data_IF_106225072442
#
_entry.id   IF_106225072442
#
_cell.length_a   1.000
_cell.length_b   1.000
_cell.length_c   1.000
_cell.angle_alpha   90.00
_cell.angle_beta   90.00
_cell.angle_gamma   90.00
#
_symmetry.space_group_name_H-M   'P 1'
#
loop_
_entity.id
_entity.type
_entity.pdbx_description
1 polymer ?
#
# COMPACT_ATOMS: atom_id res chain seq x y z
N UNK A 1 -1.68 -12.51 21.02
CA UNK A 1 -3.14 -12.39 22.09
C UNK A 1 -4.16 -13.36 20.92
N UNK A 2 -4.13 -12.38 19.59
CA UNK A 2 -5.03 -13.48 18.71
C UNK A 2 -4.87 -14.33 18.21
N UNK A 3 -3.32 -14.69 17.64
CA UNK A 3 -2.95 -15.81 17.74
C UNK A 3 -2.80 -17.10 18.21
N UNK A 4 -2.67 -16.78 19.67
CA UNK A 4 -2.76 -17.33 20.67
C UNK A 4 -4.36 -17.99 20.88
N UNK A 5 -5.56 -17.29 20.98
CA UNK A 5 -6.78 -17.64 20.57
C UNK A 5 -7.10 -18.04 19.67
N UNK A 6 -6.46 -18.13 18.26
CA UNK A 6 -6.54 -18.66 17.21
C UNK A 6 -6.08 -20.50 17.44
N UNK A 7 -4.65 -20.59 17.91
CA UNK A 7 -4.54 -22.10 18.20
C UNK A 7 -5.09 -22.54 19.18
N UNK A 8 -5.73 -21.82 20.47
CA UNK A 8 -6.52 -22.38 21.33
C UNK A 8 -7.96 -22.95 20.92
N UNK A 9 -8.32 -22.40 19.99
CA UNK A 9 -9.49 -22.52 19.17
C UNK A 9 -9.45 -23.60 18.23
N UNK A 10 -8.49 -24.38 17.80
CA UNK A 10 -8.47 -25.42 16.70
C UNK A 10 -7.65 -26.36 17.56
N UNK A 11 -7.52 -26.36 18.22
CA UNK A 11 -7.37 -27.68 19.43
C UNK A 11 -8.98 -27.83 20.31
N UNK A 12 -9.34 -27.31 19.62
CA UNK A 12 -11.13 -27.51 20.03
C UNK A 12 -12.27 -28.63 19.17
N UNK A 13 -12.97 -29.39 19.82
CA UNK A 13 -13.75 -29.48 18.62
C UNK A 13 -14.86 -28.78 18.33
N UNK A 14 -14.84 -28.71 16.80
CA UNK A 14 -15.56 -27.70 15.80
C UNK A 14 -17.19 -28.25 16.62
N UNK A 15 -17.44 -26.97 17.07
CA UNK A 15 -19.06 -26.56 17.59
C UNK A 15 -19.11 -26.74 18.89
N UNK A 16 -18.12 -27.44 19.45
CA UNK A 16 -18.72 -27.30 20.97
C UNK A 16 -18.42 -25.73 22.13
N UNK A 17 -19.00 -25.94 22.75
CA UNK A 17 -19.47 -24.40 23.77
C UNK A 17 -18.23 -23.89 23.62
N UNK A 18 -17.07 -24.38 24.26
CA UNK A 18 -15.71 -24.32 24.21
C UNK A 18 -15.16 -23.55 22.87
N UNK A 19 -15.24 -24.06 21.63
CA UNK A 19 -15.04 -23.75 20.38
C UNK A 19 -16.05 -22.54 20.37
N UNK A 20 -17.15 -22.17 20.27
CA UNK A 20 -18.10 -20.61 20.01
C UNK A 20 -17.70 -19.94 21.13
N UNK A 21 -16.79 -19.92 22.43
CA UNK A 21 -16.41 -18.72 23.27
C UNK A 21 -15.31 -18.58 22.47
N UNK A 22 -14.52 -19.02 22.39
CA UNK A 22 -13.31 -18.72 21.26
C UNK A 22 -13.48 -17.86 19.98
N UNK A 23 -14.11 -18.56 19.28
CA UNK A 23 -14.71 -17.99 17.96
C UNK A 23 -15.44 -16.13 18.55
N UNK A 24 -16.04 -16.29 19.56
CA UNK A 24 -16.97 -15.03 20.01
C UNK A 24 -15.50 -14.11 20.51
N UNK A 25 -14.86 -14.73 21.31
CA UNK A 25 -13.58 -13.76 21.36
C UNK A 25 -12.83 -13.45 20.37
N UNK A 26 -12.53 -14.05 19.41
CA UNK A 26 -11.63 -13.77 18.70
C UNK A 26 -12.61 -12.75 17.54
N UNK A 27 -13.88 -12.93 17.31
CA UNK A 27 -14.79 -11.80 16.55
C UNK A 27 -14.41 -10.34 17.03
N UNK A 28 -14.41 -10.48 18.64
CA UNK A 28 -14.57 -9.26 19.27
C UNK A 28 -13.21 -8.59 19.33
N UNK A 29 -12.16 -9.44 19.15
CA UNK A 29 -10.43 -9.00 19.04
C UNK A 29 -10.15 -8.40 17.60
N UNK A 30 -10.99 -9.12 16.80
CA UNK A 30 -11.16 -8.35 15.11
C UNK A 30 -11.40 -6.93 14.91
N UNK A 31 -12.97 -7.05 15.67
CA UNK A 31 -13.45 -5.86 15.66
C UNK A 31 -12.76 -4.85 16.33
N UNK A 32 -12.25 -4.65 17.47
CA UNK A 32 -11.08 -4.29 17.82
C UNK A 32 -10.30 -3.48 17.24
N UNK A 33 -9.83 -4.64 16.66
CA UNK A 33 -8.45 -4.15 15.44
C UNK A 33 -8.76 -3.15 14.39
N UNK A 34 -10.27 -3.86 14.05
CA UNK A 34 -10.61 -2.98 12.29
C UNK A 34 -11.12 -1.31 13.27
N UNK A 35 -11.65 -1.23 14.24
CA UNK A 35 -12.20 0.12 14.93
C UNK A 35 -10.60 1.06 15.23
N UNK A 36 -9.77 0.47 15.45
CA UNK A 36 -8.55 1.41 15.99
C UNK A 36 -7.52 1.34 14.82
N UNK A 37 -7.56 0.30 13.86
CA UNK A 37 -7.08 1.40 12.16
C UNK A 37 -7.99 1.84 11.50
N UNK A 38 -9.49 1.81 11.61
CA UNK A 38 -9.90 2.64 10.79
C UNK A 38 -10.01 4.02 11.53
N UNK A 39 -10.32 3.91 13.39
CA UNK A 39 -10.31 5.58 13.62
C UNK A 39 -8.59 6.32 13.36
N UNK A 40 -7.37 5.66 13.16
CA UNK A 40 -6.23 6.16 12.98
C UNK A 40 -6.45 6.42 11.65
N UNK A 41 -6.41 5.66 10.53
CA UNK A 41 -6.80 6.14 8.87
C UNK A 41 -7.88 7.23 8.76
N UNK A 42 -8.51 7.14 9.77
CA UNK A 42 -9.88 8.63 9.54
C UNK A 42 -9.09 10.14 10.35
N UNK A 43 -8.32 9.79 11.01
CA UNK A 43 -7.54 11.03 11.71
C UNK A 43 -6.01 11.07 10.57
N UNK A 44 -5.67 10.35 10.12
CA UNK A 44 -4.08 11.03 9.59
C UNK A 44 -5.03 11.11 8.13
N UNK A 45 -5.92 10.51 7.16
CA UNK A 45 -6.57 10.63 6.09
C UNK A 45 -7.30 12.82 6.28
N UNK A 46 -7.93 12.60 7.39
CA UNK A 46 -8.74 14.03 7.86
C UNK A 46 -7.18 15.56 7.90
N UNK A 47 -6.51 14.97 8.23
CA UNK A 47 -5.23 15.34 8.59
C UNK A 47 -4.64 16.01 7.75
N UNK A 48 -4.34 14.88 6.53
CA UNK A 48 -3.96 15.00 4.93
C UNK A 48 -4.35 16.14 4.25
N UNK A 49 -5.80 16.05 4.34
CA UNK A 49 -6.82 16.85 3.39
C UNK A 49 -6.77 18.08 3.84
N UNK A 50 -6.82 18.74 5.56
CA UNK A 50 -6.44 19.63 5.90
C UNK A 50 -5.54 20.67 5.25
N UNK A 51 -4.19 19.77 5.14
CA UNK A 51 -2.94 20.50 5.08
C UNK A 51 -2.74 20.56 3.60
N UNK A 52 -3.34 20.04 2.78
CA UNK A 52 -2.75 19.38 1.04
C UNK A 52 -3.53 20.18 0.23
N UNK A 53 -3.59 21.19 -0.54
CA UNK A 53 -4.54 21.45 -1.69
C UNK A 53 -4.05 19.97 -2.76
N UNK A 54 -2.76 19.53 -2.84
CA UNK A 54 -2.72 18.29 -3.71
C UNK A 54 -1.95 16.63 -2.71
N UNK A 55 -2.74 16.19 -2.85
CA UNK A 55 -2.31 14.62 -2.59
C UNK A 55 -2.00 13.81 -3.91
N UNK A 56 -0.91 12.98 -3.93
CA UNK A 56 -0.24 12.46 -4.62
C UNK A 56 -0.08 11.00 -4.32
N UNK A 57 -0.62 10.14 -4.84
CA UNK A 57 -0.57 8.61 -4.08
C UNK A 57 -0.41 7.42 -5.14
N UNK A 58 0.04 6.49 -5.09
CA UNK A 58 0.15 5.59 -6.11
C UNK A 58 -1.05 4.87 -6.31
N UNK A 59 -1.45 4.39 -7.41
CA UNK A 59 -2.60 3.52 -7.90
C UNK A 59 -2.23 2.18 -7.45
N UNK A 60 -2.79 1.68 -6.22
CA UNK A 60 -2.61 0.13 -5.67
C UNK A 60 -3.99 -0.56 -5.80
N UNK A 61 -3.92 -1.74 -6.46
CA UNK A 61 -4.73 -2.65 -6.35
C UNK A 61 -4.52 -3.35 -5.06
N UNK A 62 -5.48 -3.77 -3.84
CA UNK A 62 -4.85 -4.26 -2.80
C UNK A 62 -5.48 -5.91 -3.32
N UNK A 63 -6.06 -5.80 -3.66
CA UNK A 63 -6.95 -7.19 -4.40
C UNK A 63 -5.62 -8.53 -5.10
N UNK A 64 -5.05 -7.96 -6.42
CA UNK A 64 -4.52 -7.96 -6.79
C UNK A 64 -2.91 -8.42 -6.15
N UNK A 65 -2.79 -7.41 -5.22
CA UNK A 65 -1.62 -7.70 -4.50
C UNK A 65 -1.19 -8.88 -3.39
N UNK A 66 -2.72 -8.81 -2.84
CA UNK A 66 -3.40 -9.99 -1.81
C UNK A 66 -3.36 -11.45 -2.51
N UNK A 67 -3.62 -11.67 -3.73
CA UNK A 67 -4.12 -12.73 -4.64
C UNK A 67 -3.00 -14.19 -4.26
N UNK A 68 -4.06 -15.16 -3.89
CA UNK A 68 -3.14 -16.22 -3.23
C UNK A 68 -2.06 -16.59 -4.42
N UNK A 69 -1.49 -17.73 -3.95
CA UNK A 69 -0.02 -18.00 -4.75
C UNK A 69 -0.94 -19.51 -4.44
N UNK A 70 -1.82 -20.28 -4.30
CA UNK A 70 -1.92 -21.73 -3.97
C UNK A 70 -1.98 -22.52 -5.53
N UNK A 71 -2.19 -21.82 -6.69
CA UNK A 71 -2.06 -22.68 -7.57
C UNK A 71 -3.04 -23.67 -8.18
N UNK A 72 -3.08 -24.40 -8.55
CA UNK A 72 -4.39 -25.58 -9.01
C UNK A 72 -4.04 -26.61 -8.64
N UNK A 73 -4.48 -27.92 -8.59
CA UNK A 73 -4.03 -29.59 -8.82
C UNK A 73 -3.10 -29.41 -9.78
N UNK A 74 -3.03 -29.03 -10.35
CA UNK A 74 -2.68 -29.34 -12.00
C UNK A 74 -1.10 -29.06 -11.83
N UNK A 75 -1.26 -27.41 -11.16
CA UNK A 75 0.09 -26.56 -10.91
C UNK A 75 -0.10 -25.92 -9.81
N UNK A 76 0.64 -26.87 -9.09
CA UNK A 76 0.71 -26.48 -7.76
C UNK A 76 1.80 -24.87 -7.83
N UNK A 77 1.36 -24.31 -6.63
CA UNK A 77 2.08 -22.86 -6.62
C UNK A 77 2.96 -22.57 -5.87
N UNK A 78 4.24 -21.92 -6.13
CA UNK A 78 5.27 -22.39 -4.81
C UNK A 78 5.19 -21.02 -4.30
N UNK A 79 6.11 -20.86 -2.86
CA UNK A 79 6.34 -20.14 -1.81
C UNK A 79 4.80 -19.78 -0.98
N UNK A 80 3.82 -20.35 -0.95
CA UNK A 80 2.76 -20.27 -0.57
C UNK A 80 2.74 -19.44 0.58
N UNK A 81 3.60 -20.23 1.28
CA UNK A 81 3.82 -19.60 3.34
C UNK A 81 4.23 -18.02 3.24
N UNK A 82 5.49 -17.90 2.41
CA UNK A 82 5.72 -16.74 2.30
C UNK A 82 4.90 -16.01 1.83
N UNK A 83 4.16 -15.72 0.55
CA UNK A 83 2.95 -15.42 -0.17
C UNK A 83 1.95 -15.17 1.15
N UNK A 84 1.29 -16.01 1.49
CA UNK A 84 0.84 -15.85 2.92
C UNK A 84 0.65 -14.86 4.20
N UNK A 85 1.94 -15.15 4.27
CA UNK A 85 2.60 -13.55 5.54
C UNK A 85 2.82 -12.47 4.54
N UNK A 86 3.17 -12.27 3.27
CA UNK A 86 3.06 -10.95 2.77
C UNK A 86 1.61 -10.57 2.68
N UNK A 87 0.95 -11.17 2.38
CA UNK A 87 -0.87 -10.53 2.02
C UNK A 87 -1.39 -9.92 3.30
N UNK A 88 -0.63 -10.93 4.72
CA UNK A 88 -1.71 -10.91 5.38
C UNK A 88 -0.73 -8.94 5.91
N UNK A 89 0.49 -8.92 6.00
CA UNK A 89 0.89 -7.52 5.85
C UNK A 89 0.23 -6.51 5.14
N UNK A 90 0.35 -6.60 3.90
CA UNK A 90 -0.78 -6.26 2.95
C UNK A 90 -2.15 -5.68 3.44
N UNK A 91 -2.41 -6.73 3.71
CA UNK A 91 -3.99 -6.07 4.24
C UNK A 91 -3.81 -6.22 5.64
N UNK A 92 -3.21 -5.71 6.86
CA UNK A 92 -3.05 -4.96 8.09
C UNK A 92 -2.52 -3.49 7.69
N UNK A 93 -1.99 -3.28 6.67
CA UNK A 93 -1.41 -1.99 6.07
C UNK A 93 -2.98 -1.02 5.80
N UNK A 94 -4.00 -1.74 5.06
CA UNK A 94 -5.26 -1.18 4.99
C UNK A 94 -5.49 -0.20 4.00
N UNK A 95 -4.50 -0.31 2.57
CA UNK A 95 -3.83 0.69 1.98
C UNK A 95 -5.47 0.27 1.06
N UNK A 96 -6.61 -0.15 1.02
CA UNK A 96 -7.83 0.14 0.44
C UNK A 96 -8.64 1.01 1.04
N UNK A 97 -8.76 0.93 2.43
CA UNK A 97 -9.94 1.52 3.02
C UNK A 97 -8.88 2.99 3.25
N UNK A 98 -7.90 3.28 3.25
CA UNK A 98 -6.66 4.17 3.38
C UNK A 98 -7.35 5.33 2.00
N UNK A 99 -7.00 4.69 0.86
CA UNK A 99 -7.27 5.24 -0.34
C UNK A 99 -8.83 5.80 -0.80
N UNK A 100 -9.94 4.55 -0.75
CA UNK A 100 -11.25 5.20 0.06
C UNK A 100 -11.70 6.29 0.59
N UNK A 101 -10.78 6.11 2.44
CA UNK A 101 -11.16 7.41 2.87
C UNK A 101 -10.33 8.98 2.31
N UNK A 102 -9.03 9.08 1.92
CA UNK A 102 -8.78 9.79 0.95
C UNK A 102 -9.58 10.13 -0.29
N UNK A 103 -10.10 9.01 -1.09
CA UNK A 103 -10.99 9.76 -1.76
C UNK A 103 -12.13 10.61 -1.80
N UNK A 104 -13.19 10.25 -0.90
CA UNK A 104 -14.43 10.93 -0.63
C UNK A 104 -14.01 12.16 0.45
N UNK A 105 -12.99 12.00 1.16
CA UNK A 105 -12.85 13.70 2.18
C UNK A 105 -12.35 14.47 0.93
N UNK A 106 -11.17 13.83 0.28
CA UNK A 106 -10.52 15.00 -0.67
C UNK A 106 -11.40 15.75 -1.62
N UNK A 107 -12.47 14.67 -1.93
CA UNK A 107 -13.72 15.59 -2.84
C UNK A 107 -14.52 16.18 -2.06
N UNK A 108 -14.96 15.65 -0.79
CA UNK A 108 -15.53 16.77 0.04
C UNK A 108 -14.59 18.21 0.48
N UNK A 109 -13.60 18.06 0.43
CA UNK A 109 -12.37 19.43 0.75
C UNK A 109 -12.51 19.81 -0.28
N UNK A 110 -12.35 19.53 -1.26
CA UNK A 110 -11.68 20.07 -2.87
C UNK A 110 -10.52 20.25 -2.92
N UNK A 111 -9.62 19.42 -2.18
CA UNK A 111 -8.29 18.54 -2.16
C UNK A 111 -8.11 17.96 -3.63
N UNK A 112 -7.05 18.35 -4.43
CA UNK A 112 -7.28 17.46 -5.11
C UNK A 112 -6.24 16.15 -4.86
N UNK A 113 -6.73 15.24 -5.43
CA UNK A 113 -6.42 13.74 -5.29
C UNK A 113 -5.51 12.90 -6.71
N UNK A 114 -4.47 12.81 -6.69
CA UNK A 114 -3.77 12.36 -8.17
C UNK A 114 -3.28 10.51 -7.64
N UNK A 115 -4.38 9.85 -8.69
CA UNK A 115 -3.38 8.60 -8.45
C UNK A 115 -2.45 7.96 -9.41
N UNK A 116 -1.43 8.06 -9.33
CA UNK A 116 -0.39 7.42 -10.68
C UNK A 116 -0.32 6.56 -10.94
N UNK A 117 0.13 5.86 -11.88
CA UNK A 117 0.04 5.04 -12.71
C UNK A 117 1.31 4.09 -12.68
N UNK A 118 1.34 3.14 -11.87
CA UNK A 118 2.68 2.98 -10.90
C UNK A 118 3.54 1.86 -12.27
N UNK A 119 3.07 1.20 -12.68
CA UNK A 119 3.47 0.40 -14.12
C UNK A 119 3.62 1.43 -15.25
N UNK A 120 3.69 2.70 -15.81
CA UNK A 120 3.78 3.42 -16.70
C UNK A 120 4.97 4.43 -15.76
N UNK A 121 4.59 4.96 -14.65
CA UNK A 121 5.47 5.74 -14.18
C UNK A 121 7.06 5.45 -13.50
N UNK A 122 6.97 4.28 -13.33
CA UNK A 122 7.65 3.48 -12.77
C UNK A 122 8.58 3.85 -11.41
N UNK A 123 7.88 4.74 -10.33
CA UNK A 123 8.52 6.11 -9.36
C UNK A 123 9.80 5.08 -8.57
N UNK A 124 10.28 3.72 -8.61
CA UNK A 124 11.06 3.46 -7.88
C UNK A 124 12.37 3.47 -9.17
N UNK A 125 12.06 3.50 -10.07
CA UNK A 125 13.41 3.31 -10.74
C UNK A 125 13.68 4.53 -11.87
N UNK A 126 12.56 5.25 -11.72
CA UNK A 126 12.52 7.04 -12.52
C UNK A 126 13.32 7.72 -11.09
N UNK A 127 13.91 8.94 -11.60
CA UNK A 127 15.22 9.95 -11.10
C UNK A 127 14.05 10.93 -11.53
N UNK A 128 13.96 11.21 -9.97
CA UNK A 128 13.02 12.80 -9.54
C UNK A 128 13.62 14.29 -9.84
N UNK A 129 14.84 13.89 -10.60
CA UNK A 129 15.21 15.13 -11.07
C UNK A 129 15.77 15.40 -12.56
N UNK A 130 16.30 13.80 -13.12
CA UNK A 130 16.47 14.17 -14.73
C UNK A 130 15.29 13.00 -15.83
N UNK A 131 14.40 12.97 -14.53
CA UNK A 131 13.25 11.88 -15.11
C UNK A 131 13.99 10.36 -15.89
N UNK A 132 15.19 10.01 -15.69
CA UNK A 132 15.68 9.22 -16.36
C UNK A 132 15.27 7.47 -15.59
N UNK A 133 15.01 6.90 -16.18
CA UNK A 133 14.79 5.37 -15.40
C UNK A 133 16.18 4.53 -15.76
N UNK A 134 16.04 4.48 -14.30
CA UNK A 134 17.49 3.83 -13.50
C UNK A 134 16.80 2.41 -12.88
N UNK A 135 17.63 1.28 -13.46
CA UNK A 135 16.85 -0.32 -13.15
C UNK A 135 17.25 -0.39 -11.98
N UNK A 136 16.29 -1.14 -11.02
CA UNK A 136 17.16 -0.99 -9.50
C UNK A 136 16.60 -2.48 -8.93
N UNK A 137 17.09 -3.66 -8.25
CA UNK A 137 17.05 -4.68 -8.01
C UNK A 137 15.80 -3.85 -6.60
N UNK A 138 15.40 -5.24 -5.66
CA UNK A 138 14.57 -4.59 -4.53
C UNK A 138 15.32 -4.64 -3.60
N UNK A 139 17.02 -5.25 -3.73
CA UNK A 139 17.41 -4.78 -2.08
C UNK A 139 18.54 -3.22 -2.32
N UNK A 140 18.29 -3.12 -3.99
CA UNK A 140 19.07 -1.52 -3.71
C UNK A 140 17.84 -0.49 -2.37
N UNK A 141 17.80 0.24 -1.52
CA UNK A 141 17.52 1.10 -1.07
C UNK A 141 17.73 2.32 -1.27
N UNK A 142 18.97 3.18 -2.22
CA UNK A 142 19.58 4.30 -2.31
C UNK A 142 19.12 4.51 -3.60
N UNK A 143 18.55 5.65 -4.35
CA UNK A 143 18.61 6.00 -5.61
C UNK A 143 19.68 6.57 -5.87
N UNK A 144 20.33 6.30 -7.21
CA UNK A 144 21.45 7.03 -7.30
C UNK A 144 21.50 6.95 -8.76
N UNK A 145 21.95 8.49 -9.81
CA UNK A 145 21.57 8.96 -10.74
C UNK A 145 22.73 9.42 -11.70
N UNK A 146 23.12 9.07 -13.17
CA UNK A 146 23.73 9.64 -13.57
C UNK A 146 23.95 11.52 -13.55
N UNK A 147 22.97 12.07 -13.17
CA UNK A 147 22.58 13.18 -13.26
C UNK A 147 23.17 13.93 -11.63
N UNK A 148 23.43 13.42 -10.88
CA UNK A 148 24.09 13.59 -9.97
C UNK A 148 23.19 13.36 -8.18
N UNK A 149 22.25 12.96 -8.56
CA UNK A 149 20.82 12.61 -7.66
C UNK A 149 21.37 11.58 -7.10
N UNK A 150 21.08 11.59 -5.70
CA UNK A 150 21.42 10.61 -4.56
C UNK A 150 20.58 10.76 -3.48
N UNK A 151 19.20 9.77 -3.11
CA UNK A 151 18.24 10.53 -2.10
C UNK A 151 17.67 8.63 -1.78
N UNK A 152 17.11 8.56 -0.60
CA UNK A 152 16.51 7.16 -0.40
C UNK A 152 15.20 6.88 -1.39
N UNK A 153 15.27 5.68 -2.11
CA UNK A 153 14.32 5.21 -2.77
C UNK A 153 13.31 5.64 -2.73
N UNK A 154 12.78 5.82 -1.59
CA UNK A 154 11.11 5.70 -1.31
C UNK A 154 10.92 7.31 -1.44
N UNK A 155 11.89 7.82 -0.87
CA UNK A 155 11.77 9.75 -1.02
C UNK A 155 11.71 10.09 -2.50
N UNK A 156 12.77 9.17 -3.37
CA UNK A 156 12.95 9.73 -4.84
C UNK A 156 11.91 9.45 -5.28
N UNK A 157 10.68 8.55 -4.70
CA UNK A 157 9.65 7.69 -5.77
C UNK A 157 8.79 8.41 -5.54
N UNK A 158 8.46 8.92 -4.39
CA UNK A 158 7.18 10.03 -3.45
C UNK A 158 7.62 11.29 -4.14
N UNK A 159 8.77 11.93 -4.36
CA UNK A 159 9.01 13.06 -5.76
C UNK A 159 8.71 12.69 -6.73
N UNK A 160 8.80 11.62 -7.32
CA UNK A 160 8.29 11.09 -8.83
C UNK A 160 6.91 10.93 -9.21
N UNK A 161 6.51 10.88 -7.77
CA UNK A 161 4.52 10.38 -8.06
C UNK A 161 3.98 11.69 -7.68
N UNK A 162 4.73 13.15 -6.76
CA UNK A 162 3.88 14.31 -6.56
C UNK A 162 4.41 14.93 -8.36
N UNK A 163 5.86 14.69 -8.76
CA UNK A 163 5.88 15.50 -9.99
C UNK A 163 4.92 14.82 -11.14
N UNK A 164 4.09 13.49 -11.09
CA UNK A 164 3.79 13.46 -12.10
C UNK A 164 2.48 14.00 -11.86
N UNK A 165 1.85 14.12 -10.69
CA UNK A 165 0.57 14.83 -10.63
C UNK A 165 0.80 16.57 -10.47
N UNK A 166 1.87 16.79 -10.43
CA UNK A 166 1.73 18.52 -11.08
C UNK A 166 1.85 18.96 -12.20
N UNK A 167 2.66 18.10 -13.25
CA UNK A 167 2.43 17.91 -14.88
C UNK A 167 1.31 17.08 -15.46
N UNK A 168 0.37 16.74 -15.72
CA UNK A 168 -0.24 15.41 -15.72
C UNK A 168 -0.02 15.07 -17.12
N UNK A 169 0.39 16.02 -18.30
CA UNK A 169 0.53 15.87 -19.70
C UNK A 169 1.70 16.70 -20.16
N UNK A 170 2.63 16.40 -19.42
CA UNK A 170 4.22 16.78 -19.91
C UNK A 170 4.32 15.68 -19.50
N UNK A 171 5.49 15.07 -19.95
CA UNK A 171 6.26 13.91 -20.08
C UNK A 171 7.52 15.00 -20.61
N UNK A 172 8.42 15.01 -19.16
CA UNK A 172 9.81 15.98 -19.79
C UNK A 172 10.87 14.67 -20.47
N UNK A 173 10.76 15.36 -21.78
CA UNK A 173 11.60 15.07 -22.94
C UNK A 173 11.30 16.37 -23.76
N UNK A 174 11.44 17.21 -24.05
CA UNK A 174 11.74 18.63 -24.90
C UNK A 174 12.52 19.38 -24.09
N UNK A 175 13.45 20.00 -24.13
CA UNK A 175 14.25 21.24 -24.13
C UNK A 175 13.55 22.33 -23.04
N UNK A 176 14.11 22.19 -21.72
CA UNK A 176 14.48 23.64 -20.97
C UNK A 176 16.07 23.15 -20.97
N UNK A 177 16.59 24.08 -21.98
CA UNK A 177 18.25 24.78 -22.01
C UNK A 177 17.23 26.02 -21.36
N UNK A 178 18.47 26.23 -20.39
CA UNK A 178 18.77 27.41 -19.41
C UNK A 178 18.54 28.96 -20.24
#
# INVERSE_FOLDING_TARGET
KLADLQQQRARKKRGSHRYQQLTHKIGRLHQRITNVRRDFLHKQTTALVQRCALIATEELTPKNMSRSAKGTVESPGRRVRQKAGLNREILSASFGMSHQMLQYKAEEAGTRLHLAKTRQLKPSQRCSVCWAVVPKTLNVRTHTCLCGCTLPRDENSAKVVLFDAWTPNNTPGTGVTA
#
